data_IF_190377766209
#
_entry.id   IF_190377766209
#
_cell.length_a   1.000
_cell.length_b   1.000
_cell.length_c   1.000
_cell.angle_alpha   90.00
_cell.angle_beta   90.00
_cell.angle_gamma   90.00
#
_symmetry.space_group_name_H-M   'P 1'
#
loop_
_entity.id
_entity.type
_entity.pdbx_description
1 polymer ?
#
# COMPACT_ATOMS: atom_id res chain seq x y z
N UNK A 1 -13.35 29.54 -24.50
CA UNK A 1 -13.19 27.93 -24.58
C UNK A 1 -12.05 27.85 -25.30
N UNK A 2 -11.10 27.55 -25.70
CA UNK A 2 -9.23 27.18 -26.27
C UNK A 2 -10.13 26.49 -27.37
N UNK A 3 -9.10 26.43 -28.73
CA UNK A 3 -9.60 26.22 -29.80
C UNK A 3 -9.41 24.37 -29.94
N UNK A 4 -9.78 23.40 -30.93
CA UNK A 4 -9.70 22.05 -30.76
C UNK A 4 -8.31 21.72 -31.41
N UNK A 5 -7.61 22.67 -31.94
CA UNK A 5 -6.06 23.10 -32.28
C UNK A 5 -5.32 23.07 -31.02
N UNK A 6 -5.53 23.64 -30.42
CA UNK A 6 -4.81 24.32 -29.16
C UNK A 6 -5.11 22.86 -27.79
N UNK A 7 -5.83 22.10 -27.50
CA UNK A 7 -6.22 21.75 -26.94
C UNK A 7 -5.44 19.86 -27.14
N UNK A 8 -4.94 20.13 -28.46
CA UNK A 8 -4.88 18.87 -29.40
C UNK A 8 -2.66 18.86 -28.62
N UNK A 9 -2.70 20.79 -29.16
CA UNK A 9 -1.85 20.44 -28.62
C UNK A 9 -0.89 20.53 -27.86
N UNK A 10 -1.86 20.90 -26.53
CA UNK A 10 -1.60 20.78 -25.48
C UNK A 10 -1.19 19.49 -24.86
N UNK A 11 -2.06 18.72 -25.00
CA UNK A 11 -1.74 17.20 -24.38
C UNK A 11 -0.85 17.10 -25.55
N UNK A 12 -0.36 16.83 -26.86
CA UNK A 12 0.92 16.36 -26.92
C UNK A 12 2.39 17.42 -26.32
N UNK A 13 1.74 18.43 -25.86
CA UNK A 13 3.10 18.77 -25.14
C UNK A 13 3.34 18.23 -24.07
N UNK A 14 2.00 17.90 -23.15
CA UNK A 14 2.05 17.62 -21.96
C UNK A 14 3.02 15.93 -21.77
N UNK A 15 2.70 15.49 -22.96
CA UNK A 15 2.78 14.00 -23.27
C UNK A 15 4.62 14.12 -23.04
N UNK A 16 4.63 15.19 -24.05
CA UNK A 16 6.50 14.73 -24.76
C UNK A 16 7.08 15.94 -23.39
N UNK A 17 6.27 16.33 -22.38
CA UNK A 17 7.39 16.36 -21.25
C UNK A 17 7.34 15.94 -20.39
N UNK A 18 6.44 14.91 -20.20
CA UNK A 18 6.85 13.68 -19.13
C UNK A 18 8.25 12.80 -19.75
N UNK A 19 8.29 12.43 -21.01
CA UNK A 19 9.37 11.98 -21.61
C UNK A 19 10.87 12.18 -21.19
N UNK A 20 10.52 13.82 -21.57
CA UNK A 20 11.97 14.23 -21.12
C UNK A 20 12.23 15.37 -20.29
N UNK A 21 11.36 15.04 -19.40
CA UNK A 21 11.62 15.77 -18.08
C UNK A 21 12.43 14.22 -16.74
N UNK A 22 13.47 15.30 -16.47
CA UNK A 22 14.87 14.33 -15.60
C UNK A 22 14.60 14.85 -14.61
N UNK A 23 13.88 15.95 -13.72
CA UNK A 23 14.01 16.11 -12.45
C UNK A 23 12.62 15.37 -11.78
N UNK A 24 13.21 14.77 -10.61
CA UNK A 24 12.19 13.80 -10.05
C UNK A 24 10.68 14.86 -9.58
N UNK A 25 11.32 15.80 -8.84
CA UNK A 25 10.28 16.79 -7.91
C UNK A 25 8.99 17.57 -9.40
N UNK A 26 10.05 17.60 -10.52
CA UNK A 26 8.94 18.36 -11.57
C UNK A 26 8.40 17.50 -12.52
N UNK A 27 8.84 16.28 -12.13
CA UNK A 27 7.90 14.90 -12.81
C UNK A 27 7.08 14.31 -12.07
N UNK A 28 7.28 14.36 -11.25
CA UNK A 28 5.84 14.30 -10.04
C UNK A 28 4.78 15.27 -9.84
N UNK A 29 5.12 16.60 -10.38
CA UNK A 29 4.32 17.88 -10.53
C UNK A 29 3.90 17.40 -11.44
N UNK A 30 4.17 17.18 -13.00
CA UNK A 30 4.04 17.16 -14.00
C UNK A 30 2.50 16.52 -14.18
N UNK A 31 3.02 15.42 -13.57
CA UNK A 31 2.63 13.53 -13.87
C UNK A 31 0.59 13.92 -13.01
N UNK A 32 0.76 14.74 -11.46
CA UNK A 32 -0.47 15.59 -10.95
C UNK A 32 -0.86 16.26 -11.97
N UNK A 33 -0.19 17.03 -12.15
CA UNK A 33 -1.25 18.43 -13.71
C UNK A 33 -1.72 17.43 -14.89
N UNK A 34 -0.91 16.40 -15.09
CA UNK A 34 -1.91 15.64 -16.58
C UNK A 34 -2.79 14.77 -16.10
N UNK A 35 -2.65 14.35 -14.55
CA UNK A 35 -4.16 13.36 -13.94
C UNK A 35 -5.07 14.16 -14.11
N UNK A 36 -4.99 15.62 -12.88
CA UNK A 36 -5.92 16.61 -12.82
C UNK A 36 -6.77 16.46 -14.09
N UNK A 37 -5.87 17.19 -15.37
CA UNK A 37 -6.18 16.92 -16.65
C UNK A 37 -7.24 16.18 -17.04
N UNK A 38 -6.48 15.16 -17.30
CA UNK A 38 -7.32 14.13 -17.73
C UNK A 38 -8.64 13.69 -17.07
N UNK A 39 -8.49 13.93 -15.59
CA UNK A 39 -9.77 13.29 -15.07
C UNK A 39 -10.79 14.50 -15.49
N UNK A 40 -10.60 15.67 -15.73
CA UNK A 40 -11.80 16.20 -15.90
C UNK A 40 -12.24 16.57 -17.67
N UNK A 41 -11.23 15.43 -18.02
CA UNK A 41 -11.89 15.38 -19.67
C UNK A 41 -11.97 13.89 -19.98
N UNK A 42 -11.85 12.94 -18.70
CA UNK A 42 -11.81 11.53 -19.03
C UNK A 42 -13.30 10.93 -19.27
N UNK A 43 -14.20 11.64 -18.64
CA UNK A 43 -15.76 11.41 -19.15
C UNK A 43 -16.08 11.48 -20.20
N UNK A 44 -15.83 12.22 -20.71
CA UNK A 44 -16.01 12.33 -22.11
C UNK A 44 -15.32 11.93 -23.19
N UNK A 45 -14.11 11.08 -22.51
CA UNK A 45 -13.15 10.81 -23.82
C UNK A 45 -12.53 11.04 -24.82
N UNK A 46 -12.24 12.70 -24.29
CA UNK A 46 -11.68 13.45 -25.09
C UNK A 46 -10.17 13.69 -25.26
N UNK A 47 -9.64 12.68 -24.57
CA UNK A 47 -7.60 12.28 -24.59
C UNK A 47 -7.64 10.38 -24.95
N UNK A 48 -8.02 9.72 -25.97
CA UNK A 48 -7.86 8.38 -26.43
C UNK A 48 -6.53 8.29 -25.92
N UNK A 49 -5.21 9.15 -26.54
CA UNK A 49 -4.29 8.91 -26.85
C UNK A 49 -3.50 8.62 -25.66
N UNK A 50 -3.41 8.72 -23.93
CA UNK A 50 -3.71 9.13 -23.46
C UNK A 50 -3.04 7.41 -23.03
N UNK A 51 -4.13 6.31 -22.82
CA UNK A 51 -4.17 5.12 -22.45
C UNK A 51 -2.98 4.44 -23.07
N UNK A 52 -3.03 4.88 -24.52
CA UNK A 52 -2.29 4.37 -25.66
C UNK A 52 -1.32 4.12 -25.15
N UNK A 53 -0.17 5.75 -25.13
CA UNK A 53 0.95 6.38 -24.51
C UNK A 53 1.56 5.65 -23.08
N UNK A 54 0.83 5.83 -21.81
CA UNK A 54 0.86 4.87 -21.27
C UNK A 54 1.07 3.56 -21.23
N UNK A 55 0.66 2.48 -21.78
CA UNK A 55 1.16 1.49 -22.28
C UNK A 55 2.04 1.61 -22.79
N UNK A 56 2.37 2.63 -23.82
CA UNK A 56 3.58 2.68 -24.42
C UNK A 56 4.96 2.98 -23.25
N UNK A 57 4.49 3.57 -22.75
CA UNK A 57 5.91 4.18 -21.49
C UNK A 57 5.81 3.30 -21.02
N UNK A 58 5.14 2.21 -19.97
CA UNK A 58 6.06 0.88 -19.48
C UNK A 58 6.47 0.22 -20.28
N UNK A 59 6.33 -0.62 -21.31
CA UNK A 59 7.19 -1.00 -21.94
C UNK A 59 8.53 -0.70 -22.49
N UNK A 60 8.61 0.67 -22.14
CA UNK A 60 10.13 1.76 -22.06
C UNK A 60 11.09 1.40 -21.62
N UNK A 61 12.68 0.63 -22.14
CA UNK A 61 13.56 0.66 -21.58
C UNK A 61 14.26 1.83 -19.81
N UNK A 62 13.02 2.69 -19.74
CA UNK A 62 13.41 3.77 -18.66
C UNK A 62 12.88 3.82 -17.53
N UNK A 63 13.32 3.41 -16.63
CA UNK A 63 12.77 3.46 -15.18
C UNK A 63 12.02 4.85 -14.71
N UNK A 64 12.56 5.87 -15.20
CA UNK A 64 11.79 7.38 -14.72
C UNK A 64 10.58 7.28 -15.72
N UNK A 65 10.49 7.26 -16.82
CA UNK A 65 9.31 7.15 -17.67
C UNK A 65 8.19 6.43 -17.33
N UNK A 66 8.91 4.99 -16.99
CA UNK A 66 7.97 3.62 -15.92
C UNK A 66 7.51 4.26 -14.55
N UNK A 67 8.42 5.12 -13.81
CA UNK A 67 7.43 5.55 -12.66
C UNK A 67 6.99 6.59 -12.88
N UNK A 68 6.91 7.72 -13.77
CA UNK A 68 6.30 8.69 -14.28
C UNK A 68 4.85 8.27 -14.49
N UNK A 69 4.59 6.96 -15.43
CA UNK A 69 3.50 6.58 -15.43
C UNK A 69 2.56 5.79 -15.00
N UNK A 70 3.43 4.92 -13.90
CA UNK A 70 2.70 4.30 -12.95
C UNK A 70 2.06 5.78 -12.03
N UNK A 71 2.62 6.52 -11.70
CA UNK A 71 1.78 7.54 -10.93
C UNK A 71 0.77 8.08 -11.33
N UNK A 72 0.72 8.11 -12.79
CA UNK A 72 -0.65 8.77 -13.87
C UNK A 72 -1.89 7.92 -13.40
N UNK A 73 -1.23 6.56 -13.87
CA UNK A 73 -2.05 5.10 -13.44
C UNK A 73 -2.94 5.28 -12.16
N UNK A 74 -2.24 5.61 -11.11
CA UNK A 74 -2.69 5.24 -9.86
C UNK A 74 -3.56 6.38 -9.59
N UNK A 75 -3.36 7.76 -10.00
CA UNK A 75 -4.25 8.52 -9.76
C UNK A 75 -5.78 8.49 -10.87
N UNK A 76 -5.51 8.03 -11.99
CA UNK A 76 -6.49 7.44 -12.92
C UNK A 76 -6.93 6.40 -12.26
N UNK A 77 -6.72 5.25 -11.85
CA UNK A 77 -6.88 4.20 -11.39
C UNK A 77 -8.62 4.25 -11.34
N UNK A 78 -9.13 4.74 -10.25
CA UNK A 78 -11.02 4.90 -10.14
C UNK A 78 -11.44 4.88 -11.24
N UNK A 79 -11.13 5.54 -12.15
CA UNK A 79 -12.29 6.34 -13.07
C UNK A 79 -11.93 5.36 -14.34
N UNK A 80 -10.59 4.67 -14.61
CA UNK A 80 -10.29 4.09 -16.04
C UNK A 80 -10.75 2.56 -15.79
N UNK A 81 -11.23 1.84 -14.57
CA UNK A 81 -11.44 0.96 -14.21
C UNK A 81 -12.04 -0.18 -15.43
N UNK A 82 -12.98 0.42 -15.74
CA UNK A 82 -14.21 -0.41 -16.66
C UNK A 82 -13.59 -0.20 -18.09
N UNK A 83 -12.67 0.63 -18.82
CA UNK A 83 -12.10 0.79 -19.86
C UNK A 83 -10.70 -0.09 -19.90
N UNK A 84 -10.28 -0.30 -18.48
CA UNK A 84 -8.99 -0.92 -18.44
C UNK A 84 -9.56 -2.71 -18.30
N UNK A 85 -10.80 -2.97 -18.15
CA UNK A 85 -11.00 -4.51 -18.30
C UNK A 85 -10.45 -5.28 -19.47
N UNK A 86 -10.76 -5.08 -20.32
CA UNK A 86 -10.09 -5.28 -21.62
C UNK A 86 -8.25 -5.32 -21.59
N UNK A 87 -7.75 -4.55 -21.04
CA UNK A 87 -6.80 -4.33 -20.55
C UNK A 87 -5.60 -5.46 -19.68
N UNK A 88 -6.71 -5.98 -18.54
CA UNK A 88 -5.83 -6.33 -17.45
C UNK A 88 -5.13 -7.45 -17.62
N UNK A 89 -5.09 -8.00 -18.52
CA UNK A 89 -3.77 -9.24 -18.72
C UNK A 89 -2.49 -8.88 -18.89
N UNK A 90 -3.19 -7.63 -19.99
CA UNK A 90 -1.30 -6.87 -19.95
C UNK A 90 -1.01 -5.72 -18.83
N UNK A 91 -1.98 -5.60 -17.78
CA UNK A 91 -1.17 -4.38 -16.87
C UNK A 91 -0.85 -5.60 -15.82
N UNK A 92 -1.23 -7.06 -15.36
CA UNK A 92 -0.99 -8.28 -15.12
C UNK A 92 0.87 -8.20 -15.34
N UNK A 93 0.84 -8.52 -16.50
CA UNK A 93 2.06 -8.90 -17.53
C UNK A 93 3.01 -7.53 -16.63
N UNK A 94 2.92 -6.46 -17.39
CA UNK A 94 3.33 -5.18 -16.83
C UNK A 94 4.27 -5.23 -15.64
N UNK A 95 2.93 -5.02 -14.44
CA UNK A 95 3.18 -5.10 -12.87
C UNK A 95 4.29 -6.64 -12.62
N UNK A 96 4.01 -7.62 -13.05
CA UNK A 96 4.59 -8.77 -12.73
C UNK A 96 6.47 -8.72 -13.17
N UNK A 97 6.34 -8.30 -14.75
CA UNK A 97 7.73 -7.89 -15.12
C UNK A 97 8.32 -6.75 -14.14
N UNK A 98 7.68 -5.77 -13.81
CA UNK A 98 8.01 -4.19 -13.63
C UNK A 98 8.35 -4.57 -11.68
N UNK A 99 7.60 -5.93 -11.29
CA UNK A 99 7.75 -6.03 -9.67
C UNK A 99 9.01 -7.21 -9.72
N UNK A 100 9.49 -8.06 -11.06
CA UNK A 100 10.48 -9.18 -10.85
C UNK A 100 11.95 -8.63 -11.41
N UNK A 101 11.76 -7.78 -12.69
CA UNK A 101 13.00 -7.53 -13.75
C UNK A 101 13.40 -6.52 -13.63
N UNK A 102 12.41 -5.23 -12.99
CA UNK A 102 13.65 -4.02 -12.73
C UNK A 102 14.46 -4.05 -11.86
N UNK A 103 15.80 -3.28 -12.65
CA UNK A 103 16.75 -2.92 -12.24
C UNK A 103 16.72 -1.60 -10.98
N UNK A 104 15.86 -1.23 -10.72
CA UNK A 104 15.46 -0.03 -10.10
C UNK A 104 14.37 -0.42 -8.89
N UNK A 105 14.93 -0.20 -7.79
CA UNK A 105 14.18 -0.40 -6.83
C UNK A 105 12.86 0.54 -6.42
N UNK A 106 13.08 1.92 -6.81
CA UNK A 106 11.98 2.67 -6.84
C UNK A 106 11.14 2.60 -7.80
N UNK A 107 11.35 2.25 -8.89
CA UNK A 107 10.06 1.27 -9.84
C UNK A 107 9.60 -0.22 -9.49
N UNK A 108 10.43 -0.65 -8.26
CA UNK A 108 9.29 -2.04 -7.89
C UNK A 108 8.43 -1.78 -7.01
N UNK A 109 8.72 -0.37 -6.54
CA UNK A 109 8.02 0.15 -4.59
C UNK A 109 6.32 0.80 -5.43
N UNK A 110 7.06 1.76 -6.44
CA UNK A 110 5.96 2.39 -7.29
C UNK A 110 5.51 1.37 -8.01
N UNK A 111 5.40 0.40 -8.79
CA UNK A 111 4.76 -0.42 -9.76
C UNK A 111 3.69 -1.38 -8.36
N UNK A 112 4.33 -1.83 -7.30
CA UNK A 112 3.72 -2.20 -6.26
C UNK A 112 2.43 -1.59 -5.82
N UNK A 113 2.88 0.28 -5.12
CA UNK A 113 1.86 0.80 -5.10
C UNK A 113 0.58 0.94 -5.69
N UNK A 114 0.76 0.78 -7.55
CA UNK A 114 0.49 0.87 -8.21
C UNK A 114 -0.75 -0.01 -8.61
N UNK A 115 -0.33 -1.18 -8.64
CA UNK A 115 -0.60 -2.82 -8.65
C UNK A 115 -1.84 -2.60 -7.29
N UNK A 116 -1.25 -2.35 -6.05
CA UNK A 116 -2.09 -2.53 -4.75
C UNK A 116 -3.30 -1.25 -4.96
N UNK A 117 -3.13 -0.06 -5.47
CA UNK A 117 -4.43 0.66 -5.72
C UNK A 117 -5.17 0.37 -6.79
N UNK A 118 -4.47 -0.15 -7.89
CA UNK A 118 -5.56 -0.46 -9.11
C UNK A 118 -6.36 -1.83 -8.65
N UNK A 119 -5.81 -2.73 -7.71
CA UNK A 119 -6.66 -4.16 -7.78
C UNK A 119 -8.01 -3.56 -6.36
N UNK A 120 -7.75 -2.63 -6.13
CA UNK A 120 -8.52 -2.34 -5.20
C UNK A 120 -10.02 -1.07 -6.12
N UNK A 121 -9.69 -0.80 -6.90
CA UNK A 121 -10.65 -0.40 -8.23
C UNK A 121 -11.24 -1.18 -8.89
N UNK A 122 -10.58 -2.02 -9.00
CA UNK A 122 -11.11 -3.34 -10.13
C UNK A 122 -12.60 -3.48 -9.07
N UNK A 123 -13.72 -3.82 -9.97
CA UNK A 123 -15.14 -4.10 -9.69
C UNK A 123 -15.52 -5.44 -9.45
N UNK A 124 -14.61 -6.06 -10.24
CA UNK A 124 -14.71 -7.92 -10.27
C UNK A 124 -13.86 -8.63 -9.32
N UNK A 125 -14.50 -9.07 -8.76
CA UNK A 125 -13.67 -10.05 -8.11
C UNK A 125 -13.24 -11.37 -8.76
N UNK A 126 -13.39 -11.33 -9.63
CA UNK A 126 -12.91 -12.54 -10.75
C UNK A 126 -11.34 -11.46 -11.35
N UNK A 127 -11.63 -10.42 -11.81
CA UNK A 127 -10.14 -9.47 -12.41
C UNK A 127 -9.60 -9.45 -11.16
N UNK A 128 -9.99 -9.39 -9.98
CA UNK A 128 -8.48 -9.29 -9.10
C UNK A 128 -8.36 -10.60 -8.96
N UNK A 129 -8.87 -11.25 -8.71
CA UNK A 129 -8.41 -12.92 -8.62
C UNK A 129 -6.80 -13.25 -9.20
N UNK A 130 -7.23 -12.35 -10.54
CA UNK A 130 -5.82 -12.61 -11.88
C UNK A 130 -4.49 -11.94 -11.10
N UNK A 131 -4.88 -11.06 -10.22
CA UNK A 131 -3.69 -10.79 -9.83
C UNK A 131 -3.30 -11.11 -8.38
N UNK A 132 -3.71 -12.61 -8.07
CA UNK A 132 -3.67 -12.88 -6.75
C UNK A 132 -1.91 -13.45 -6.50
N UNK A 133 -1.29 -13.51 -7.47
CA UNK A 133 0.32 -14.15 -7.55
C UNK A 133 1.12 -13.49 -7.44
N UNK A 134 0.50 -11.81 -7.79
CA UNK A 134 1.59 -10.68 -7.25
C UNK A 134 1.54 -10.37 -6.24
N UNK A 135 1.02 -11.09 -5.26
CA UNK A 135 1.33 -10.49 -3.86
C UNK A 135 2.25 -11.23 -3.08
N UNK A 136 3.03 -12.19 -3.23
CA UNK A 136 4.46 -12.50 -3.04
C UNK A 136 5.18 -12.18 -3.47
N UNK A 137 5.20 -11.77 -4.71
CA UNK A 137 5.70 -10.58 -5.09
C UNK A 137 6.32 -9.21 -4.74
N UNK A 138 4.72 -8.47 -3.88
CA UNK A 138 4.44 -7.58 -3.64
C UNK A 138 5.64 -7.92 -2.00
N UNK A 139 4.94 -8.66 -1.60
CA UNK A 139 5.55 -8.95 0.19
C UNK A 139 7.28 -8.81 -0.04
N UNK A 140 7.50 -9.81 -1.10
CA UNK A 140 8.89 -9.89 -1.89
C UNK A 140 9.72 -7.78 -1.45
N UNK A 141 9.17 -7.82 -2.55
CA UNK A 141 9.80 -5.80 -2.91
C UNK A 141 9.43 -4.95 -1.56
N UNK A 142 8.42 -5.20 -0.89
CA UNK A 142 8.40 -4.47 0.71
C UNK A 142 9.69 -5.25 2.00
N UNK A 143 9.72 -6.20 1.76
CA UNK A 143 10.92 -6.77 2.62
C UNK A 143 12.32 -6.57 1.76
N UNK A 144 12.80 -6.92 0.95
CA UNK A 144 13.69 -5.71 0.11
C UNK A 144 13.86 -4.26 0.15
N UNK A 145 12.84 -3.66 0.32
CA UNK A 145 12.88 -2.09 0.57
C UNK A 145 13.00 -1.79 1.84
N UNK A 146 12.61 -2.48 2.84
CA UNK A 146 13.01 -2.07 4.10
C UNK A 146 14.19 -2.46 4.71
N UNK A 147 14.96 -3.51 4.30
CA UNK A 147 17.18 -4.01 4.58
C UNK A 147 17.66 -2.98 3.17
N UNK A 148 16.90 -1.86 2.55
CA UNK A 148 17.23 -1.25 2.08
C UNK A 148 17.60 0.00 2.00
N UNK A 149 17.19 0.71 2.90
CA UNK A 149 16.41 1.60 3.99
C UNK A 149 15.60 2.48 3.07
N UNK A 150 14.75 2.04 2.20
CA UNK A 150 13.74 2.84 1.78
C UNK A 150 13.04 3.48 2.22
N UNK A 151 12.94 4.86 3.29
CA UNK A 151 12.52 4.80 4.33
C UNK A 151 10.58 5.35 3.85
N UNK A 152 10.66 6.21 3.03
CA UNK A 152 9.49 6.82 3.16
C UNK A 152 8.62 6.19 1.42
N UNK A 153 9.06 5.42 0.65
CA UNK A 153 8.02 4.88 -0.31
C UNK A 153 7.57 3.29 0.58
N UNK A 154 8.48 2.89 1.33
CA UNK A 154 8.40 1.55 2.13
C UNK A 154 6.77 2.21 2.80
N UNK A 155 6.91 3.09 3.55
CA UNK A 155 5.66 3.45 4.46
C UNK A 155 4.81 3.36 3.67
N UNK A 156 4.61 4.36 2.20
CA UNK A 156 3.44 4.36 1.71
C UNK A 156 3.08 3.33 1.05
N UNK A 157 3.56 1.72 0.69
CA UNK A 157 2.80 0.79 0.52
C UNK A 157 2.26 0.25 1.59
N UNK A 158 3.24 0.05 2.97
CA UNK A 158 2.73 -0.38 3.85
C UNK A 158 1.07 0.24 4.05
N UNK A 159 0.84 1.27 4.36
CA UNK A 159 -0.53 2.19 4.24
C UNK A 159 -1.49 1.49 3.11
N UNK A 160 -0.91 1.59 1.76
CA UNK A 160 -1.22 0.94 0.67
C UNK A 160 -2.69 -0.48 0.67
N UNK A 161 -1.01 -1.97 1.55
CA UNK A 161 -1.33 -2.62 1.85
C UNK A 161 -2.66 -2.59 3.42
N UNK A 162 -2.78 -2.10 4.19
CA UNK A 162 -3.85 -1.65 5.19
C UNK A 162 -5.10 -1.18 4.36
N UNK A 163 -4.43 -0.14 3.71
CA UNK A 163 -6.00 -0.03 3.06
C UNK A 163 -6.82 -0.78 1.98
N UNK A 164 -5.99 -2.40 1.54
CA UNK A 164 -6.08 -3.42 0.83
C UNK A 164 -6.94 -4.44 1.44
N UNK A 165 -6.33 -4.66 2.88
CA UNK A 165 -6.84 -5.31 3.69
C UNK A 165 -8.07 -5.07 4.32
N UNK A 166 -8.25 -3.75 4.46
CA UNK A 166 -9.86 -2.96 5.07
C UNK A 166 -10.58 -3.30 3.73
N UNK A 167 -10.16 -2.90 2.16
CA UNK A 167 -11.54 -2.85 1.29
C UNK A 167 -11.38 -4.16 0.88
N UNK A 168 -10.63 -5.43 0.68
CA UNK A 168 -10.68 -6.49 -0.38
C UNK A 168 -10.12 -7.58 0.44
N UNK A 169 -10.08 -7.58 1.98
CA UNK A 169 -10.02 -8.72 2.56
C UNK A 169 -10.35 -10.39 1.70
N UNK A 170 -10.73 -10.53 0.75
CA UNK A 170 -10.56 -11.85 0.00
C UNK A 170 -9.50 -11.87 -1.17
N UNK A 171 -8.77 -10.76 -1.55
CA UNK A 171 -7.96 -10.88 -1.70
C UNK A 171 -6.81 -11.54 -0.85
N UNK A 172 -6.69 -11.33 -0.14
CA UNK A 172 -5.43 -12.07 0.64
C UNK A 172 -5.93 -13.35 1.17
N UNK A 173 -6.93 -13.92 1.10
CA UNK A 173 -7.10 -15.35 1.39
C UNK A 173 -6.39 -16.84 1.30
N UNK A 174 -6.00 -16.48 -0.11
CA UNK A 174 -4.74 -18.01 -0.64
C UNK A 174 -3.66 -17.95 0.06
N UNK A 175 -2.80 -16.55 0.03
CA UNK A 175 -1.51 -16.23 0.34
C UNK A 175 -2.10 -15.79 2.23
N UNK A 176 -2.57 -15.66 3.08
CA UNK A 176 -3.35 -15.26 3.78
C UNK A 176 -1.77 -15.50 5.30
N UNK A 177 -1.54 -16.43 5.24
CA UNK A 177 -0.41 -17.14 6.16
C UNK A 177 0.66 -16.44 5.73
N UNK A 178 1.46 -16.66 4.27
CA UNK A 178 2.50 -15.64 4.23
C UNK A 178 2.25 -14.42 4.37
N UNK A 179 1.58 -13.71 4.44
CA UNK A 179 0.94 -12.23 4.23
C UNK A 179 1.35 -12.13 5.71
N UNK A 180 0.51 -12.34 6.68
CA UNK A 180 0.41 -12.38 8.04
C UNK A 180 1.77 -12.47 8.44
N UNK A 181 2.01 -13.90 8.30
CA UNK A 181 3.79 -14.23 8.90
C UNK A 181 4.95 -12.86 8.70
N UNK A 182 4.76 -12.72 6.86
CA UNK A 182 5.82 -11.37 7.00
C UNK A 182 5.19 -10.06 7.54
N UNK A 183 4.43 -9.94 7.66
CA UNK A 183 3.95 -8.16 9.09
C UNK A 183 4.01 -8.84 9.93
N UNK A 184 4.31 -10.41 10.81
CA UNK A 184 4.94 -10.08 11.96
C UNK A 184 6.31 -10.34 12.28
N UNK A 185 6.81 -10.73 11.04
CA UNK A 185 8.06 -10.61 11.19
C UNK A 185 8.64 -8.92 10.79
N UNK A 186 7.89 -8.08 10.11
CA UNK A 186 8.82 -6.82 10.29
C UNK A 186 7.97 -5.94 11.59
N UNK A 187 7.11 -6.72 12.30
CA UNK A 187 7.05 -5.96 13.62
C UNK A 187 7.95 -6.22 14.73
N UNK A 188 8.26 -7.83 14.82
CA UNK A 188 9.81 -8.39 15.51
C UNK A 188 11.26 -7.58 15.18
N UNK A 189 11.36 -6.86 13.91
CA UNK A 189 12.55 -6.52 13.43
C UNK A 189 12.66 -5.00 14.04
N UNK A 190 13.52 -5.52 15.61
CA UNK A 190 13.75 -4.42 16.07
C UNK A 190 15.04 -3.70 15.66
N UNK A 191 15.89 -4.08 14.42
CA UNK A 191 16.26 -2.74 13.03
C UNK A 191 15.81 -1.98 12.12
N UNK A 192 14.45 -2.43 12.15
CA UNK A 192 13.57 -1.24 11.65
C UNK A 192 12.99 0.21 12.33
N UNK A 193 12.80 0.68 11.63
CA UNK A 193 11.91 2.02 12.43
C UNK A 193 10.83 1.79 12.60
N UNK A 194 10.36 2.15 14.28
CA UNK A 194 9.55 2.11 14.87
C UNK A 194 7.71 2.26 14.22
N UNK A 195 7.89 3.39 13.58
CA UNK A 195 6.59 3.67 12.24
C UNK A 195 6.41 2.50 11.51
N UNK A 196 7.62 2.04 10.62
CA UNK A 196 7.32 0.94 10.16
C UNK A 196 6.47 -0.63 10.65
N UNK A 197 7.13 -1.12 11.81
CA UNK A 197 6.74 -1.80 12.71
C UNK A 197 5.11 -1.70 13.02
N UNK A 198 4.49 -0.48 13.62
CA UNK A 198 3.09 0.28 14.22
C UNK A 198 2.79 0.09 12.32
N UNK A 199 2.88 0.27 11.86
CA UNK A 199 2.04 -0.25 10.41
C UNK A 199 1.80 -1.85 9.83
N UNK A 200 2.97 -2.25 10.26
CA UNK A 200 2.85 -3.84 10.02
C UNK A 200 1.76 -4.88 10.80
N UNK A 201 2.09 -4.02 12.27
CA UNK A 201 0.83 -4.32 13.44
C UNK A 201 -0.25 -4.16 13.23
N UNK A 202 -0.69 -2.99 12.19
CA UNK A 202 -1.98 -1.91 12.17
C UNK A 202 -2.35 -3.27 11.19
N UNK A 203 -1.62 -3.11 9.96
CA UNK A 203 -2.32 -4.36 9.39
C UNK A 203 -2.78 -5.63 9.83
N UNK A 204 -2.14 -6.40 10.90
CA UNK A 204 -2.46 -7.54 11.15
C UNK A 204 -3.69 -7.13 12.08
N UNK A 205 -4.01 -6.47 12.59
CA UNK A 205 -5.28 -5.23 13.84
C UNK A 205 -6.42 -5.22 12.28
N UNK A 206 -6.23 -4.47 11.28
CA UNK A 206 -6.96 -4.36 10.11
C UNK A 206 -7.54 -5.67 9.63
N UNK A 207 -6.78 -6.72 9.54
CA UNK A 207 -7.58 -7.97 9.38
C UNK A 207 -8.20 -8.72 10.42
N UNK A 208 -7.83 -8.49 11.26
CA UNK A 208 -9.07 -9.37 12.55
C UNK A 208 -10.16 -8.18 13.00
N UNK A 209 -10.10 -7.29 12.56
CA UNK A 209 -11.21 -6.42 12.92
C UNK A 209 -11.78 -6.40 11.95
N UNK A 210 -11.38 -6.53 10.65
CA UNK A 210 -12.45 -6.77 9.77
C UNK A 210 -14.04 -7.73 9.75
N UNK A 211 -14.90 -6.93 9.86
CA UNK A 211 -15.83 -7.82 10.01
C UNK A 211 -16.66 -8.46 9.25
N UNK A 212 -16.49 -8.64 7.90
CA UNK A 212 -16.67 -9.36 7.04
C UNK A 212 -16.61 -10.97 7.44
N UNK A 213 -14.93 -11.01 6.65
CA UNK A 213 -14.14 -12.24 5.87
C UNK A 213 -12.83 -12.34 6.93
N UNK A 214 -12.25 -11.39 7.18
CA UNK A 214 -10.62 -10.71 7.85
C UNK A 214 -10.46 -11.70 9.14
N UNK A 215 -11.92 -11.41 9.87
CA UNK A 215 -12.02 -11.92 11.54
C UNK A 215 -12.17 -13.00 11.37
N UNK A 216 -12.66 -13.60 10.40
CA UNK A 216 -13.22 -15.69 10.28
C UNK A 216 -11.97 -16.15 9.45
N UNK A 217 -10.95 -15.55 8.81
CA UNK A 217 -9.92 -16.07 8.32
C UNK A 217 -8.69 -15.97 9.41
N UNK A 218 -8.45 -14.81 10.11
CA UNK A 218 -7.94 -14.46 11.39
C UNK A 218 -7.77 -15.52 12.50
N UNK A 219 -9.13 -15.98 12.84
CA UNK A 219 -9.59 -16.88 13.77
C UNK A 219 -8.83 -18.35 13.32
N UNK A 220 -8.54 -18.87 12.30
CA UNK A 220 -8.05 -20.03 11.31
C UNK A 220 -6.66 -19.79 11.54
N UNK A 221 -5.86 -18.75 12.10
CA UNK A 221 -4.51 -18.81 12.40
C UNK A 221 -3.95 -18.34 13.64
N UNK A 222 -4.66 -18.88 14.92
CA UNK A 222 -4.30 -19.35 16.06
C UNK A 222 -3.16 -18.52 16.53
N UNK A 223 -1.98 -19.24 16.07
CA UNK A 223 -0.34 -19.05 16.21
C UNK A 223 -0.40 -17.82 15.85
N UNK A 224 -0.52 -17.19 14.70
CA UNK A 224 -0.15 -15.76 14.37
C UNK A 224 -1.34 -14.46 15.54
N UNK A 225 -2.23 -14.85 16.20
CA UNK A 225 -2.59 -14.29 17.16
C UNK A 225 -2.22 -14.42 18.41
N UNK A 226 -1.33 -15.85 19.05
CA UNK A 226 -0.85 -15.21 19.96
C UNK A 226 0.47 -14.93 20.01
N UNK A 227 1.07 -15.12 18.48
CA UNK A 227 2.47 -14.38 18.53
C UNK A 227 2.13 -12.59 18.41
N UNK A 228 1.17 -12.28 17.95
CA UNK A 228 0.78 -10.50 17.85
C UNK A 228 0.45 -10.71 19.27
N UNK A 229 -0.21 -11.17 20.18
CA UNK A 229 -0.45 -10.91 21.61
C UNK A 229 1.40 -10.71 22.37
N UNK A 230 1.90 -11.49 21.89
CA UNK A 230 3.33 -11.53 22.68
C UNK A 230 4.10 -10.17 22.13
N UNK A 231 3.86 -10.35 20.88
CA UNK A 231 4.13 -8.43 20.13
C UNK A 231 3.35 -7.17 20.94
N UNK A 232 2.82 -7.42 21.06
CA UNK A 232 1.73 -6.01 21.96
C UNK A 232 1.99 -5.64 23.12
N UNK A 233 2.09 -7.32 23.70
CA UNK A 233 2.82 -7.39 25.66
C UNK A 233 4.23 -6.96 25.15
N UNK A 234 5.20 -7.23 24.77
CA UNK A 234 6.50 -6.53 24.38
C UNK A 234 6.38 -4.89 23.76
N UNK A 235 5.52 -4.60 23.43
CA UNK A 235 5.37 -2.82 23.55
C UNK A 235 4.85 -2.48 24.33
N UNK A 236 3.88 -3.10 25.40
CA UNK A 236 3.59 -2.54 26.70
C UNK A 236 4.72 -2.51 27.36
N UNK A 237 5.73 -3.08 27.43
CA UNK A 237 6.67 -2.91 28.01
C UNK A 237 7.89 -1.84 27.84
N UNK A 238 7.91 -1.04 26.57
CA UNK A 238 8.72 0.04 26.21
C UNK A 238 8.16 1.40 27.25
N UNK A 239 8.31 0.91 28.23
CA UNK A 239 8.21 2.28 29.55
C UNK A 239 9.61 2.52 29.88
N UNK A 240 10.23 4.07 29.73
CA UNK A 240 11.10 4.67 29.92
C UNK A 240 10.98 5.06 31.53
N UNK A 241 12.27 5.30 32.79
CA UNK A 241 12.05 6.53 33.37
C UNK A 241 12.29 7.59 33.52
N UNK A 242 11.52 8.42 32.76
CA UNK A 242 11.14 9.79 32.48
C UNK A 242 10.83 10.66 33.81
N UNK A 243 12.07 11.75 34.06
CA UNK A 243 11.63 12.56 35.04
C UNK A 243 10.25 13.43 35.28
N UNK A 244 10.26 13.41 33.66
CA UNK A 244 8.89 14.42 33.58
C UNK A 244 7.46 13.73 34.19
N UNK A 245 7.19 11.97 34.35
CA UNK A 245 6.34 11.17 34.75
C UNK A 245 5.97 11.85 36.62
N UNK A 246 7.02 11.97 37.09
CA UNK A 246 7.15 12.03 38.27
C UNK A 246 6.39 13.66 38.77
N UNK A 247 6.42 14.26 38.20
CA UNK A 247 6.33 15.93 38.47
C UNK A 247 4.61 15.40 37.52
N UNK A 248 3.98 15.10 36.52
CA UNK A 248 2.57 14.47 36.01
C UNK A 248 1.59 14.71 37.17
N UNK A 249 0.65 15.78 36.21
CA UNK A 249 -0.16 15.66 37.53
C UNK A 249 -1.44 14.50 36.88
N UNK A 250 -2.19 13.62 37.60
CA UNK A 250 -3.21 12.81 37.38
C UNK A 250 -3.87 12.86 36.54
N UNK A 251 -4.08 14.29 36.02
CA UNK A 251 -4.65 14.39 34.27
C UNK A 251 -3.93 14.59 33.47
N UNK A 252 -2.68 14.36 33.49
CA UNK A 252 -1.86 14.64 32.05
C UNK A 252 -1.42 12.75 32.30
N UNK A 253 -2.43 11.52 31.65
CA UNK A 253 -2.81 10.46 31.21
C UNK A 253 -1.21 10.24 30.43
N UNK A 254 -0.90 11.24 29.12
CA UNK A 254 -0.05 10.76 28.50
C UNK A 254 1.67 10.80 28.76
N UNK A 255 1.97 11.28 29.87
CA UNK A 255 3.14 12.05 30.12
C UNK A 255 4.40 11.34 30.18
N UNK A 256 4.98 11.07 29.45
CA UNK A 256 5.98 9.98 29.22
C UNK A 256 5.75 8.52 28.86
N UNK A 257 4.47 8.48 28.08
CA UNK A 257 4.32 7.29 27.41
C UNK A 257 5.39 7.73 25.89
N UNK A 258 6.22 5.88 25.58
CA UNK A 258 6.01 6.09 24.19
C UNK A 258 5.48 5.37 23.34
N UNK A 259 5.51 5.78 21.99
CA UNK A 259 5.18 5.32 21.25
C UNK A 259 4.57 4.04 21.12
N UNK A 260 5.47 3.19 21.01
CA UNK A 260 4.98 1.63 21.40
C UNK A 260 4.07 1.22 22.38
N UNK A 261 4.06 2.05 23.74
CA UNK A 261 3.14 1.53 24.68
C UNK A 261 1.86 1.96 24.52
N UNK A 262 1.97 2.98 23.44
CA UNK A 262 0.26 3.81 23.32
C UNK A 262 -0.15 3.44 22.02
N UNK A 263 0.62 2.57 21.04
CA UNK A 263 0.17 1.51 19.88
C UNK A 263 -0.28 0.40 20.77
N UNK A 264 1.36 -0.26 21.30
CA UNK A 264 0.40 -1.63 22.14
C UNK A 264 -0.61 -1.64 22.93
N UNK A 265 -0.93 -0.81 23.38
CA UNK A 265 -2.48 -0.19 24.51
C UNK A 265 -3.82 -0.51 23.47
N UNK A 266 -3.63 0.19 22.26
CA UNK A 266 -4.41 0.37 21.55
C UNK A 266 -5.33 -0.23 20.55
N UNK A 267 -4.08 -1.67 19.79
CA UNK A 267 -4.18 -2.34 19.26
C UNK A 267 -4.65 -3.68 20.39
N UNK A 268 -4.29 -3.63 21.32
CA UNK A 268 -4.51 -4.98 22.38
C UNK A 268 -5.85 -4.96 22.84
N UNK A 269 -5.94 -3.74 23.33
CA UNK A 269 -7.96 -3.68 23.10
C UNK A 269 -8.51 -3.84 21.93
N UNK A 270 -8.05 -3.47 20.64
CA UNK A 270 -9.14 -3.81 19.46
C UNK A 270 -8.80 -5.31 19.27
N UNK A 271 -7.38 -5.83 19.48
CA UNK A 271 -7.35 -7.53 19.15
C UNK A 271 -8.57 -8.02 20.19
N UNK A 272 -9.03 -7.94 21.17
CA UNK A 272 -9.85 -8.15 22.41
C UNK A 272 -11.22 -8.06 22.03
N UNK A 273 -11.80 -7.05 21.57
CA UNK A 273 -12.77 -6.69 20.90
C UNK A 273 -13.31 -7.68 19.26
N UNK A 274 -12.22 -7.62 18.32
CA UNK A 274 -12.52 -8.36 17.52
C UNK A 274 -12.25 -9.59 17.67
N UNK A 275 -11.20 -10.16 18.12
CA UNK A 275 -11.67 -11.51 18.22
C UNK A 275 -12.38 -12.51 19.51
N UNK A 276 -12.28 -11.58 20.27
CA UNK A 276 -12.94 -12.14 21.97
C UNK A 276 -11.73 -13.19 22.68
N UNK A 277 -11.94 -13.13 23.87
CA UNK A 277 -10.66 -13.45 24.41
C UNK A 277 -10.31 -15.29 24.42
N UNK A 278 -11.28 -15.94 24.11
CA UNK A 278 -11.11 -17.12 23.91
C UNK A 278 -10.26 -17.72 22.86
N UNK A 279 -10.05 -16.80 22.14
CA UNK A 279 -8.71 -16.65 20.87
C UNK A 279 -7.71 -16.50 21.09
N UNK A 280 -7.64 -15.60 22.09
CA UNK A 280 -6.54 -14.93 22.57
C UNK A 280 -5.54 -15.02 23.77
N UNK A 281 -6.10 -15.51 24.86
CA UNK A 281 -5.65 -16.44 25.99
C UNK A 281 -6.73 -17.87 25.73
N UNK A 282 -5.51 -18.96 25.84
CA UNK A 282 -5.93 -20.55 25.53
C UNK A 282 -6.90 -20.78 26.87
N UNK A 283 -7.74 -21.00 26.28
CA UNK A 283 -8.81 -21.23 28.08
C UNK A 283 -7.98 -22.61 28.42
N UNK A 284 -7.67 -22.07 29.53
CA UNK A 284 -7.60 -23.74 30.71
C UNK A 284 -8.34 -24.72 31.07
#
# INVERSE_FOLDING_TARGET
MLSASTQLSLKSIFLGCIQRENAKSISKRLCNTVSELALSILLENEWPDMLSFMFQCVTFDSAKLQEAVFLIFMQLAQYIGKTIVSHIKHLYSVFLQSLTSSLSSDVKITTLSVAINFIRYLSSSTDRDQFQDLLSTMMRTISEALNCGQEATTQEALELLIELAWTEQRFLRRQLVDVVGSMLQITEADSLEEGKRHLAVEFVITLAEARERGRGMMRKLPQFISRLFAILMKMLLDIEDDPAWHSADSEDEDVAESSNYSVGQECLDMLAISLGGNMIVPVA
#
